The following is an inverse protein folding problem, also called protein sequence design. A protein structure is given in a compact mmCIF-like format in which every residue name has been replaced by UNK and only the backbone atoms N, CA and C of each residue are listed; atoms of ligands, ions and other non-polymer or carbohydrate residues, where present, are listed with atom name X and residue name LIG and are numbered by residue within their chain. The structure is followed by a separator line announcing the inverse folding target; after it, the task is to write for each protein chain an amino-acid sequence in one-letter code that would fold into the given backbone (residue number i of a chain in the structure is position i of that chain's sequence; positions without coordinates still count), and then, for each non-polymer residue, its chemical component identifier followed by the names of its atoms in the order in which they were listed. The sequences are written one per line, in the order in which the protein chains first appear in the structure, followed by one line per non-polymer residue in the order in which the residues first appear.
data_IF_747615948178
#
_entry.id   IF_747615948178
#
_cell.length_a   1.000
_cell.length_b   1.000
_cell.length_c   1.000
_cell.angle_alpha   90.00
_cell.angle_beta   90.00
_cell.angle_gamma   90.00
#
_symmetry.space_group_name_H-M   'P 1'
#
loop_
_entity.id
_entity.type
_entity.pdbx_description
1 polymer ?
#
# COMPACT_ATOMS: atom_id res chain seq x y z
N UNK A 1 6.16 13.34 0.25
CA UNK A 1 6.51 12.89 1.24
C UNK A 1 7.97 12.20 0.95
N UNK A 2 9.00 12.02 1.63
CA UNK A 2 10.50 11.30 1.17
C UNK A 2 9.90 9.69 1.31
N UNK A 3 10.89 9.28 1.25
CA UNK A 3 10.24 7.52 0.25
C UNK A 3 11.75 7.30 0.86
N UNK A 4 12.06 5.51 1.30
CA UNK A 4 13.40 5.27 0.93
C UNK A 4 12.98 3.58 0.29
N UNK A 5 14.01 3.28 -0.16
CA UNK A 5 13.60 1.93 -0.75
C UNK A 5 14.15 0.97 0.14
N UNK A 6 13.45 0.05 1.02
CA UNK A 6 14.47 -1.39 1.26
C UNK A 6 13.99 -2.97 0.94
N UNK A 7 14.86 -3.46 1.41
CA UNK A 7 14.92 -4.75 0.87
C UNK A 7 14.59 -5.98 1.43
N UNK A 8 13.52 -6.52 1.07
CA UNK A 8 12.50 -7.77 2.27
C UNK A 8 12.10 -8.71 1.25
N UNK A 9 13.16 -9.89 1.63
CA UNK A 9 12.47 -11.17 1.03
C UNK A 9 13.83 -11.43 -0.47
N UNK A 10 14.50 -10.51 -0.86
CA UNK A 10 15.19 -10.20 -1.99
C UNK A 10 14.47 -9.39 -2.69
N UNK A 11 13.21 -8.90 -2.02
CA UNK A 11 12.51 -7.76 -3.14
C UNK A 11 12.99 -6.17 -2.31
N UNK A 12 13.03 -5.40 -3.41
CA UNK A 12 13.29 -3.83 -3.41
C UNK A 12 11.40 -3.14 -3.15
N UNK A 13 11.35 -2.54 -2.07
CA UNK A 13 10.16 -2.16 -1.76
C UNK A 13 10.12 -0.56 -1.31
N UNK A 14 9.51 0.39 -2.28
CA UNK A 14 9.42 1.78 -1.91
C UNK A 14 8.67 1.93 -0.73
N UNK A 15 8.86 2.51 0.56
CA UNK A 15 8.15 2.67 1.72
C UNK A 15 8.60 4.30 2.11
N UNK A 16 7.36 4.61 3.10
CA UNK A 16 7.61 6.40 3.58
C UNK A 16 8.50 6.13 4.48
N UNK A 17 9.77 7.48 4.36
CA UNK A 17 10.96 6.77 4.88
C UNK A 17 10.82 6.74 6.57
N UNK A 18 9.63 7.54 7.24
CA UNK A 18 9.53 7.01 8.65
C UNK A 18 9.21 5.05 8.94
N UNK A 19 8.24 4.37 7.74
CA UNK A 19 8.15 3.52 7.73
C UNK A 19 9.27 2.50 8.20
N UNK A 20 10.71 2.80 7.91
CA UNK A 20 11.63 1.97 7.53
C UNK A 20 12.23 1.32 8.99
N UNK A 21 12.33 2.14 10.02
CA UNK A 21 12.33 1.53 11.62
C UNK A 21 10.91 0.60 11.77
N UNK A 22 9.97 1.08 11.41
CA UNK A 22 8.65 0.45 11.82
C UNK A 22 7.96 -0.77 10.87
N UNK A 23 9.09 -1.54 9.96
CA UNK A 23 8.32 -2.21 9.08
C UNK A 23 8.81 -4.09 9.93
N UNK A 24 7.35 -4.29 9.51
CA UNK A 24 7.51 -5.65 10.83
C UNK A 24 8.35 -6.68 10.01
N UNK A 25 9.25 -6.83 10.16
CA UNK A 25 10.19 -7.48 9.86
C UNK A 25 10.12 -9.08 10.55
N UNK A 26 9.27 -9.19 11.50
CA UNK A 26 8.65 -10.49 12.07
C UNK A 26 7.83 -11.19 10.88
N UNK A 27 6.95 -10.51 10.04
CA UNK A 27 6.33 -11.22 9.26
C UNK A 27 6.97 -11.49 7.65
N UNK A 28 6.65 -12.71 7.36
CA UNK A 28 6.83 -12.84 6.40
C UNK A 28 5.84 -12.20 4.85
N UNK A 29 6.01 -11.45 3.48
CA UNK A 29 5.57 -10.87 2.87
C UNK A 29 4.08 -11.53 2.01
N UNK A 30 3.87 -13.17 2.17
CA UNK A 30 3.18 -14.00 2.01
C UNK A 30 2.21 -13.96 3.29
N UNK A 31 2.63 -13.55 4.24
CA UNK A 31 1.84 -13.62 5.86
C UNK A 31 1.20 -12.57 6.48
N UNK A 32 1.36 -11.74 5.41
CA UNK A 32 0.65 -10.13 5.61
C UNK A 32 -1.17 -10.34 5.37
N UNK A 33 -1.89 -9.46 7.01
CA UNK A 33 -3.15 -9.91 6.84
C UNK A 33 -3.52 -8.89 5.78
N UNK A 34 -4.87 -9.03 5.20
CA UNK A 34 -5.18 -8.78 4.27
C UNK A 34 -5.58 -6.89 4.52
N UNK A 35 -4.54 -6.22 3.60
CA UNK A 35 -4.99 -4.51 3.69
C UNK A 35 -5.51 -4.15 2.50
N UNK A 36 -5.76 -5.18 1.76
CA UNK A 36 -6.70 -4.91 -0.09
C UNK A 36 -8.15 -4.96 -0.04
N UNK A 37 -8.80 -4.16 -0.71
CA UNK A 37 -10.24 -4.31 -0.74
C UNK A 37 -10.40 -2.63 -0.93
N UNK A 38 -12.02 -1.85 -1.34
CA UNK A 38 -12.87 -1.49 -0.57
C UNK A 38 -13.29 -1.16 0.64
N UNK A 39 -12.98 -2.57 1.34
CA UNK A 39 -13.63 -2.62 2.51
C UNK A 39 -15.08 -3.43 2.43
N UNK A 40 -15.81 -3.21 1.77
CA UNK A 40 -16.92 -4.29 1.00
C UNK A 40 -17.39 -4.00 -0.31
N UNK A 41 -18.16 -5.43 -0.15
CA UNK A 41 -18.99 -4.89 -1.95
C UNK A 41 -18.14 -5.37 -3.29
N UNK A 42 -18.35 -4.92 -4.23
CA UNK A 42 -17.93 -4.98 -5.43
C UNK A 42 -16.88 -4.68 -6.09
N UNK A 43 -16.28 -3.55 -4.87
CA UNK A 43 -15.14 -3.10 -4.88
C UNK A 43 -14.14 -4.08 -4.61
N UNK A 44 -14.46 -4.55 -3.66
CA UNK A 44 -13.29 -5.73 -3.47
C UNK A 44 -13.21 -7.20 -4.67
N UNK A 45 -13.88 -7.09 -5.35
CA UNK A 45 -13.86 -7.55 -6.25
C UNK A 45 -12.87 -7.01 -7.61
N UNK A 46 -13.03 -5.76 -7.71
CA UNK A 46 -12.37 -4.78 -8.40
C UNK A 46 -10.72 -4.97 -7.96
N UNK A 47 -10.84 -4.80 -6.31
CA UNK A 47 -8.93 -4.46 -5.78
C UNK A 47 -9.25 -5.77 -4.87
N UNK A 48 -8.81 -6.91 -5.35
CA UNK A 48 -8.88 -8.67 -4.46
C UNK A 48 -7.31 -8.10 -3.93
N UNK A 49 -7.26 -8.82 -2.39
CA UNK A 49 -6.56 -9.51 -2.03
C UNK A 49 -5.10 -10.10 -2.08
N UNK A 50 -5.44 -11.49 -3.23
CA UNK A 50 -4.80 -11.57 -3.90
C UNK A 50 -4.75 -11.98 -5.64
N UNK A 51 -3.73 -11.39 -6.10
CA UNK A 51 -4.05 -11.58 -7.37
C UNK A 51 -3.01 -12.88 -8.12
N UNK A 52 -4.40 -14.34 -8.14
CA UNK A 52 -3.79 -15.15 -8.62
C UNK A 52 -3.10 -15.85 -7.81
N UNK A 53 -3.16 -15.77 -6.49
CA UNK A 53 -2.22 -16.21 -5.41
C UNK A 53 -0.97 -15.59 -4.68
N UNK A 54 -0.98 -14.49 -5.72
CA UNK A 54 0.37 -13.36 -4.73
C UNK A 54 -0.82 -12.56 -3.89
N UNK A 55 0.25 -12.26 -2.75
CA UNK A 55 -0.18 -11.72 -1.47
C UNK A 55 -0.02 -9.86 -2.02
N UNK A 56 -0.89 -9.03 -2.15
CA UNK A 56 -0.72 -7.77 -2.61
C UNK A 56 -0.57 -6.86 -1.19
N UNK A 57 -0.82 -7.14 -0.46
CA UNK A 57 -0.92 -6.97 1.27
C UNK A 57 -0.03 -5.91 1.42
N UNK A 58 1.24 -6.51 1.58
CA UNK A 58 2.18 -5.39 2.15
C UNK A 58 2.24 -3.51 1.23
N UNK A 59 1.98 -3.93 -0.46
CA UNK A 59 1.33 -3.16 -1.05
C UNK A 59 0.86 -2.02 -1.14
N UNK A 60 -0.61 -2.76 -0.49
CA UNK A 60 -1.63 -2.07 -0.08
C UNK A 60 -1.66 -1.39 1.38
N UNK A 61 -1.02 -2.32 2.15
CA UNK A 61 -0.22 -1.46 3.58
C UNK A 61 0.07 -0.13 3.85
N UNK A 62 1.18 0.14 2.80
CA UNK A 62 1.98 0.90 2.36
C UNK A 62 1.67 2.05 1.45
N UNK A 63 0.39 1.63 0.72
CA UNK A 63 -0.72 2.45 0.11
C UNK A 63 -1.08 3.66 1.11
N UNK A 64 -2.34 2.52 1.39
CA UNK A 64 -2.59 3.21 2.80
C UNK A 64 -1.96 3.90 3.72
N UNK A 65 -1.53 3.79 4.48
CA UNK A 65 -0.15 4.80 5.26
C UNK A 65 0.16 5.99 4.43
N UNK A 66 0.41 5.67 3.17
CA UNK A 66 1.60 6.75 2.21
C UNK A 66 0.12 7.51 2.20
N UNK A 67 -1.24 7.33 1.62
CA UNK A 67 -2.54 8.00 1.24
C UNK A 67 -2.88 8.90 2.73
N UNK A 68 -2.58 8.48 3.85
CA UNK A 68 -3.46 9.14 5.43
C UNK A 68 -1.84 10.17 5.45
N UNK A 69 -0.49 10.09 4.94
CA UNK A 69 0.65 10.64 5.72
C UNK A 69 0.75 12.06 4.82
N UNK A 70 0.46 11.43 2.99
CA UNK A 70 1.06 12.86 2.24
C UNK A 70 0.46 14.02 2.37
N UNK A 71 0.73 14.75 1.47
CA UNK A 71 0.39 16.21 1.40
C UNK A 71 -1.00 16.29 0.75
N UNK A 72 -1.72 17.30 0.97
CA UNK A 72 -3.13 16.97 0.28
C UNK A 72 -3.31 17.83 -1.09
N UNK A 73 -2.38 17.03 -2.20
CA UNK A 73 -2.09 17.64 -2.90
C UNK A 73 -2.05 16.64 -4.20
N UNK A 74 -2.11 16.83 -5.28
CA UNK A 74 -2.25 15.82 -6.55
C UNK A 74 -0.87 15.35 -6.82
N UNK A 75 0.05 15.87 -6.48
CA UNK A 75 1.81 15.47 -5.91
C UNK A 75 1.48 14.32 -5.51
N UNK A 76 1.25 14.17 -4.15
CA UNK A 76 1.12 13.68 -2.89
C UNK A 76 0.17 12.08 -3.16
N UNK A 77 -1.13 12.39 -4.10
CA UNK A 77 -1.84 11.69 -4.76
C UNK A 77 -0.95 11.07 -5.33
N UNK A 78 -0.55 10.69 -6.86
CA UNK A 78 0.21 10.55 -7.25
C UNK A 78 1.12 9.63 -7.10
N UNK A 79 2.28 10.32 -5.77
CA UNK A 79 3.57 9.70 -5.48
C UNK A 79 3.01 8.58 -4.48
N UNK A 80 1.94 8.38 -4.11
CA UNK A 80 1.67 7.31 -3.16
C UNK A 80 1.23 6.27 -3.77
N UNK A 81 0.12 7.15 -4.95
CA UNK A 81 -0.22 5.42 -6.38
C UNK A 81 1.11 4.95 -7.33
N UNK A 82 2.22 5.67 -7.47
CA UNK A 82 3.22 5.32 -8.08
C UNK A 82 3.79 4.23 -7.42
N UNK A 83 4.23 4.59 -5.65
CA UNK A 83 4.35 3.36 -4.70
C UNK A 83 4.05 2.18 -5.14
N UNK A 84 2.62 2.44 -4.79
CA UNK A 84 1.71 1.49 -4.83
C UNK A 84 2.00 0.43 -6.01
N UNK A 85 2.13 1.10 -7.35
CA UNK A 85 2.02 0.04 -8.67
C UNK A 85 3.48 -0.58 -8.41
N UNK A 86 4.36 0.46 -8.14
CA UNK A 86 5.55 0.15 -8.35
C UNK A 86 6.10 -1.36 -7.23
N UNK A 87 5.17 -1.36 -6.15
CA UNK A 87 5.39 -2.06 -4.79
C UNK A 87 5.20 -3.39 -5.42
N UNK A 88 3.37 -3.77 -6.23
CA UNK A 88 3.12 -4.62 -6.74
C UNK A 88 3.76 -5.53 -7.68
N UNK A 89 4.24 -4.57 -8.29
CA UNK A 89 4.68 -5.07 -9.74
C UNK A 89 6.54 -5.95 -8.80
N UNK A 90 7.01 -4.95 -8.52
CA UNK A 90 8.12 -5.73 -7.51
C UNK A 90 7.94 -6.74 -6.57
N UNK A 91 6.73 -7.56 -5.83
CA UNK A 91 6.16 -8.62 -5.47
C UNK A 91 5.80 -9.16 -6.47
N UNK A 92 5.53 -9.20 -7.72
CA UNK A 92 4.80 -10.23 -9.15
C UNK A 92 6.54 -10.21 -9.52
N UNK A 93 7.80 -9.84 -9.05
CA UNK A 93 8.97 -10.17 -9.86
C UNK A 93 9.10 -11.08 -9.86
N UNK A 94 8.61 -12.21 -8.54
CA UNK A 94 9.35 -13.69 -8.12
C UNK A 94 8.17 -14.59 -8.89
N UNK A 95 7.24 -14.45 -9.62
CA UNK A 95 6.20 -15.03 -10.59
C UNK A 95 6.94 -15.29 -11.60
N UNK A 96 6.37 -16.31 -12.18
CA UNK A 96 6.78 -17.39 -13.46
C UNK A 96 6.24 -16.82 -14.13
N UNK A 97 6.93 -16.27 -15.37
CA UNK A 97 6.75 -15.73 -16.66
C UNK A 97 5.37 -15.67 -16.86
N UNK A 98 4.40 -16.91 -17.31
CA UNK A 98 2.61 -16.52 -17.88
C UNK A 98 2.20 -15.79 -16.54
N UNK A 99 2.26 -16.45 -15.13
CA UNK A 99 1.78 -15.46 -14.05
C UNK A 99 2.23 -14.02 -13.64
N UNK A 100 3.65 -13.99 -14.07
CA UNK A 100 3.81 -12.25 -13.72
C UNK A 100 3.19 -11.47 -14.85
N UNK A 101 2.88 -12.03 -16.35
CA UNK A 101 2.32 -11.45 -17.04
C UNK A 101 0.57 -10.76 -16.47
N UNK A 102 -0.50 -12.23 -16.29
CA UNK A 102 -1.61 -11.80 -16.44
C UNK A 102 -1.86 -11.60 -14.66
N UNK A 103 -0.91 -11.22 -13.93
CA UNK A 103 -0.89 -10.55 -12.22
C UNK A 103 -0.21 -8.80 -12.48
N UNK A 104 0.63 -8.46 -13.77
CA UNK A 104 0.95 -7.29 -14.05
C UNK A 104 -0.19 -6.68 -14.78
N UNK A 105 -1.24 -7.00 -15.44
CA UNK A 105 -2.26 -6.46 -16.21
C UNK A 105 -3.29 -6.12 -15.43
N UNK A 106 -3.58 -7.43 -13.97
CA UNK A 106 -4.54 -7.05 -13.11
C UNK A 106 -3.85 -5.88 -11.62
N UNK A 107 -2.90 -5.88 -11.57
CA UNK A 107 -2.13 -4.55 -10.80
C UNK A 107 -2.20 -3.32 -11.30
N UNK A 108 -2.20 -3.34 -13.10
CA UNK A 108 -2.45 -2.17 -13.42
C UNK A 108 -4.00 -1.47 -13.57
N UNK A 109 -4.93 -2.66 -13.72
CA UNK A 109 -6.52 -2.67 -13.38
C UNK A 109 -7.03 -2.26 -11.80
N UNK A 110 -5.75 -2.94 -10.68
CA UNK A 110 -5.95 -2.35 -9.57
C UNK A 110 -5.59 -0.74 -9.47
N UNK A 111 -4.60 -0.84 -10.21
CA UNK A 111 -3.93 1.10 -10.24
C UNK A 111 -4.91 1.76 -10.42
N UNK A 112 -5.54 1.09 -11.71
CA UNK A 112 -6.43 2.68 -12.30
C UNK A 112 -7.84 2.33 -11.47
N UNK A 113 -7.89 1.64 -11.00
CA UNK A 113 -9.17 1.84 -9.37
C UNK A 113 -8.99 2.52 -8.83
N UNK A 114 -7.70 2.98 -8.30
CA UNK A 114 -7.10 3.42 -6.79
C UNK A 114 -6.91 4.98 -7.87
N UNK A 115 -6.53 4.73 -8.91
CA UNK A 115 -6.36 6.27 -9.33
C UNK A 115 -7.70 7.34 -9.99
N UNK A 116 -8.84 6.56 -9.85
CA UNK A 116 -9.84 7.16 -10.93
C UNK A 116 -10.57 6.78 -9.20
N UNK A 117 -11.44 5.94 -9.41
CA UNK A 117 -12.36 5.72 -8.04
C UNK A 117 -11.79 6.07 -6.76
N UNK A 118 -10.66 5.78 -6.52
CA UNK A 118 -10.23 6.04 -5.36
C UNK A 118 -9.52 7.40 -5.08
N UNK A 119 -9.46 8.39 -5.93
CA UNK A 119 -9.42 10.09 -5.69
C UNK A 119 -10.50 10.61 -5.28
N UNK A 120 -11.66 10.04 -5.17
CA UNK A 120 -12.70 10.63 -5.09
C UNK A 120 -12.78 10.67 -3.12
N UNK A 121 -12.55 9.17 -2.65
CA UNK A 121 -12.10 9.06 -1.87
C UNK A 121 -10.70 9.55 -0.55
N UNK A 122 -9.87 9.52 -1.23
CA UNK A 122 -8.76 10.54 -0.68
C UNK A 122 -8.92 11.61 -0.72
N UNK A 123 -9.55 12.26 -1.87
CA UNK A 123 -10.01 14.03 -1.73
C UNK A 123 -11.06 14.36 -0.79
N UNK A 124 -12.17 13.70 -0.21
CA UNK A 124 -13.03 13.26 0.65
C UNK A 124 -12.35 13.04 2.24
N UNK A 125 -11.15 12.39 2.56
CA UNK A 125 -10.50 12.42 3.85
C UNK A 125 -9.67 13.11 3.79
N UNK A 126 -8.91 13.71 3.11
CA UNK A 126 -8.27 14.85 3.37
C UNK A 126 -8.54 16.41 3.64
N UNK A 127 -9.95 16.55 4.08
CA UNK A 127 -10.88 17.89 4.08
C UNK A 127 -10.51 18.12 5.73
N UNK A 128 -9.72 17.18 6.48
CA UNK A 128 -9.56 16.87 8.17
C UNK A 128 -8.09 17.43 8.00
N UNK A 129 -7.66 18.24 8.70
CA UNK A 129 -6.08 19.00 9.08
C UNK A 129 -5.45 17.64 9.33
N UNK A 130 -3.91 17.36 9.04
CA UNK A 130 -2.82 16.43 9.17
C UNK A 130 -2.37 16.75 9.84
N UNK A 131 -1.67 15.77 10.96
CA UNK A 131 -1.02 16.14 12.09
C UNK A 131 0.53 15.86 11.56
N UNK A 132 1.56 16.97 12.65
CA UNK A 132 2.59 17.50 12.17
C UNK A 132 3.85 15.92 12.03
N UNK A 133 3.22 14.87 12.82
CA UNK A 133 3.92 13.80 13.24
C UNK A 133 2.74 12.27 12.38
N UNK A 134 3.44 11.91 11.69
CA UNK A 134 2.66 10.37 11.24
C UNK A 134 1.76 9.85 11.99
N UNK A 135 2.82 9.07 13.00
CA UNK A 135 2.02 8.44 14.24
C UNK A 135 0.71 8.89 14.92
N UNK A 136 1.26 10.55 14.93
CA UNK A 136 -0.43 10.94 15.83
C UNK A 136 -1.82 10.44 14.63
N UNK A 137 -1.24 10.20 13.53
CA UNK A 137 -2.35 9.86 12.92
C UNK A 137 -2.91 8.25 12.98
N UNK A 138 -4.64 8.83 13.72
CA UNK A 138 -5.48 7.34 13.78
C UNK A 138 -5.42 6.13 13.26
N UNK A 139 -5.27 6.57 11.73
CA UNK A 139 -5.50 5.59 10.97
C UNK A 139 -3.83 5.07 10.17
N UNK A 140 -2.74 5.38 11.19
CA UNK A 140 -1.38 4.89 11.01
C UNK A 140 -1.27 3.75 12.14
N UNK A 141 -1.39 4.00 13.18
CA UNK A 141 -1.40 3.50 14.23
C UNK A 141 -2.20 2.29 14.42
N UNK A 142 -3.64 2.90 13.88
CA UNK A 142 -4.51 1.25 14.21
C UNK A 142 -3.83 -0.01 12.79
N UNK A 143 -2.98 0.41 12.09
CA UNK A 143 -2.22 -0.34 10.70
C UNK A 143 -1.60 -0.97 11.53
N UNK A 144 -0.42 -0.20 11.82
CA UNK A 144 0.95 -0.84 12.70
C UNK A 144 0.51 -1.50 13.91
N UNK A 145 -0.48 -1.59 14.62
CA UNK A 145 -1.15 -2.29 15.59
C UNK A 145 -1.58 -3.81 15.20
N UNK A 146 -2.20 -3.44 13.88
CA UNK A 146 -2.74 -4.74 12.85
C UNK A 146 -1.15 -5.64 12.50
N UNK A 147 -0.13 -5.47 12.78
CA UNK A 147 1.07 -5.85 12.36
C UNK A 147 1.83 -6.47 13.50
N UNK A 148 1.11 -6.06 14.48
CA UNK A 148 2.17 -6.35 15.75
C UNK A 148 3.25 -5.24 16.20
N UNK A 149 3.05 -4.22 15.47
CA UNK A 149 4.10 -3.37 15.51
C UNK A 149 3.76 -2.33 17.03
N UNK A 150 4.55 -2.20 17.67
CA UNK A 150 4.14 -1.51 18.83
C UNK A 150 5.18 -0.40 18.93
N UNK A 151 4.95 0.95 18.94
CA UNK A 151 6.25 2.10 18.95
C UNK A 151 5.98 2.37 20.65
N UNK A 152 7.36 2.00 21.21
CA UNK A 152 7.49 1.93 22.23
C UNK A 152 7.88 3.20 22.28
#
# INVERSE_FOLDING_TARGET
MKTTAIKVEGIELIVPDFLVDLWPHHLRLDDFPSFCGAGSGLGDAIVPEKCWGLVLSPACFIHDISWLVCEASWAGFHQSNSMFVHNMLALNSRSRWLLKQLRAYRIVSYFNAVDTVGAHYFWADKKHARAADPLAIAGVRSRLDRLGITAT
#
